data_IF_106607198183
#
_entry.id   IF_106607198183
#
_cell.length_a   1.000
_cell.length_b   1.000
_cell.length_c   1.000
_cell.angle_alpha   90.00
_cell.angle_beta   90.00
_cell.angle_gamma   90.00
#
_symmetry.space_group_name_H-M   'P 1'
#
loop_
_entity.id
_entity.type
_entity.pdbx_description
1 polymer ?
#
# COMPACT_ATOMS: atom_id res chain seq x y z
N UNK A 1 -6.13 -9.81 8.72
CA UNK A 1 -5.55 -8.39 7.58
C UNK A 1 -5.32 -8.93 6.46
N UNK A 2 -4.49 -10.09 6.18
CA UNK A 2 -3.64 -10.16 4.72
C UNK A 2 -5.30 -10.16 3.60
N UNK A 3 -6.32 -11.47 4.11
CA UNK A 3 -7.65 -11.54 3.09
C UNK A 3 -8.57 -10.11 3.20
N UNK A 4 -8.09 -9.38 4.42
CA UNK A 4 -9.61 -8.55 4.24
C UNK A 4 -9.02 -7.64 3.04
N UNK A 5 -7.59 -7.11 3.22
CA UNK A 5 -7.20 -6.36 2.66
C UNK A 5 -7.25 -6.55 1.10
N UNK A 6 -7.28 -8.28 0.88
CA UNK A 6 -7.35 -8.26 -0.79
C UNK A 6 -8.83 -8.73 -0.68
N UNK A 7 -9.95 -8.86 0.15
CA UNK A 7 -11.08 -8.82 0.19
C UNK A 7 -11.60 -6.95 -0.69
N UNK A 8 -11.62 -6.25 -0.01
CA UNK A 8 -11.63 -4.97 0.00
C UNK A 8 -10.87 -4.59 -1.69
N UNK A 9 -10.05 -4.77 -1.55
CA UNK A 9 -9.21 -4.43 -3.51
C UNK A 9 -9.87 -5.18 -4.49
N UNK A 10 -10.03 -6.61 -3.92
CA UNK A 10 -10.82 -7.22 -5.36
C UNK A 10 -12.28 -6.37 -5.45
N UNK A 11 -12.46 -6.19 -4.52
CA UNK A 11 -14.10 -5.64 -4.18
C UNK A 11 -14.16 -4.38 -5.19
N UNK A 12 -13.37 -3.25 -4.68
CA UNK A 12 -13.01 -2.29 -5.44
C UNK A 12 -12.78 -2.27 -6.81
N UNK A 13 -11.64 -3.09 -7.24
CA UNK A 13 -11.71 -3.16 -8.66
C UNK A 13 -12.92 -3.76 -9.25
N UNK A 14 -13.43 -4.95 -8.84
CA UNK A 14 -14.78 -5.36 -9.70
C UNK A 14 -15.90 -4.11 -9.42
N UNK A 15 -16.05 -3.28 -8.44
CA UNK A 15 -16.80 -2.05 -8.81
C UNK A 15 -16.39 -0.65 -9.65
N UNK A 16 -15.16 -0.74 -10.25
CA UNK A 16 -15.00 -0.27 -10.89
C UNK A 16 -15.08 -0.70 -12.72
N UNK A 17 -14.33 -2.14 -12.41
CA UNK A 17 -15.10 -3.11 -13.69
C UNK A 17 -16.38 -2.68 -14.63
N UNK A 18 -17.04 -2.92 -13.08
CA UNK A 18 -18.62 -2.89 -13.63
C UNK A 18 -19.02 -1.49 -13.97
N UNK A 19 -18.75 -0.80 -13.42
CA UNK A 19 -18.66 0.99 -13.61
C UNK A 19 -18.80 0.72 -15.15
N UNK A 20 -17.18 0.61 -15.77
CA UNK A 20 -17.19 0.84 -17.34
C UNK A 20 -18.05 0.10 -17.93
N UNK A 21 -18.40 -0.88 -17.12
CA UNK A 21 -19.40 -2.24 -18.16
C UNK A 21 -20.68 -1.72 -18.26
N UNK A 22 -21.10 -0.43 -17.71
CA UNK A 22 -22.64 -0.08 -17.52
C UNK A 22 -22.69 0.94 -19.06
N UNK A 23 -23.62 0.39 -19.74
CA UNK A 23 -24.33 1.21 -21.17
C UNK A 23 -24.27 2.79 -20.53
N UNK A 24 -24.38 3.14 -21.45
CA UNK A 24 -24.19 5.14 -21.29
C UNK A 24 -25.64 5.60 -21.27
N UNK A 25 -26.50 4.89 -20.76
CA UNK A 25 -28.19 5.18 -20.54
C UNK A 25 -27.84 5.37 -19.10
N UNK A 26 -26.85 4.55 -18.32
CA UNK A 26 -26.83 5.00 -17.08
C UNK A 26 -25.27 5.55 -16.92
N UNK A 27 -25.01 6.49 -16.69
CA UNK A 27 -24.08 7.08 -16.45
C UNK A 27 -23.83 7.68 -15.30
N UNK A 28 -24.42 7.87 -14.51
CA UNK A 28 -24.34 8.40 -13.16
C UNK A 28 -24.18 6.88 -11.90
N UNK A 29 -25.25 6.05 -12.46
CA UNK A 29 -24.46 4.62 -11.85
C UNK A 29 -22.83 4.09 -12.20
N UNK A 30 -22.87 4.45 -13.62
CA UNK A 30 -21.18 3.98 -14.15
C UNK A 30 -20.14 4.97 -12.69
N UNK A 31 -20.18 6.04 -12.75
CA UNK A 31 -19.56 6.95 -12.30
C UNK A 31 -19.58 6.91 -10.74
N UNK A 32 -20.74 6.63 -10.15
CA UNK A 32 -20.83 6.12 -8.64
C UNK A 32 -20.04 5.03 -8.43
N UNK A 33 -19.96 4.06 -9.21
CA UNK A 33 -19.25 2.81 -9.46
C UNK A 33 -18.18 3.00 -8.97
N UNK A 34 -17.50 4.09 -10.10
CA UNK A 34 -15.98 4.02 -10.31
C UNK A 34 -15.50 4.58 -9.16
N UNK A 35 -15.94 5.87 -9.03
CA UNK A 35 -15.76 6.73 -7.84
C UNK A 35 -15.68 6.41 -6.29
N UNK A 36 -17.06 5.40 -6.47
CA UNK A 36 -16.86 4.43 -4.95
C UNK A 36 -15.95 3.46 -4.92
N UNK A 37 -15.44 2.64 -5.87
CA UNK A 37 -14.40 1.79 -6.09
C UNK A 37 -12.76 2.62 -6.07
N UNK A 38 -12.44 3.42 -6.92
CA UNK A 38 -11.50 4.65 -6.63
C UNK A 38 -11.04 5.12 -5.15
N UNK A 39 -12.17 5.67 -4.13
CA UNK A 39 -12.10 5.89 -3.12
C UNK A 39 -12.32 5.11 -1.96
N UNK A 40 -12.46 3.22 -2.25
CA UNK A 40 -12.39 2.85 -1.86
C UNK A 40 -11.04 2.03 -1.71
N UNK A 41 -9.91 1.83 -2.64
CA UNK A 41 -8.68 1.57 -3.04
C UNK A 41 -7.98 2.71 -2.05
N UNK A 42 -7.86 4.02 -2.48
CA UNK A 42 -7.17 4.76 -1.85
C UNK A 42 -7.48 5.29 -0.17
N UNK A 43 -8.60 5.48 0.13
CA UNK A 43 -8.95 5.61 1.61
C UNK A 43 -8.95 4.85 2.48
N UNK A 44 -9.28 3.41 2.22
CA UNK A 44 -9.36 2.15 2.96
C UNK A 44 -8.54 0.67 2.44
N UNK A 45 -8.18 0.92 1.07
CA UNK A 45 -7.53 -0.30 1.01
C UNK A 45 -5.65 -0.04 1.17
N UNK A 46 -5.66 1.06 1.00
CA UNK A 46 -3.90 1.69 0.94
C UNK A 46 -3.50 2.00 2.07
N UNK A 47 -4.10 2.64 3.06
CA UNK A 47 -3.98 2.87 4.48
C UNK A 47 -3.69 1.66 5.40
N UNK A 48 -4.83 0.42 5.29
CA UNK A 48 -4.75 -0.60 5.67
C UNK A 48 -3.65 -1.54 5.68
N UNK A 49 -3.23 -1.32 4.17
CA UNK A 49 -1.84 -2.17 3.47
C UNK A 49 -1.15 -1.80 4.11
N UNK A 50 -0.46 -0.18 4.13
CA UNK A 50 0.34 0.32 4.66
C UNK A 50 0.60 0.02 6.85
N UNK A 51 -0.45 0.07 7.23
CA UNK A 51 -0.17 -0.67 8.63
C UNK A 51 -0.19 -1.52 8.72
N UNK A 52 -0.28 -2.71 7.96
CA UNK A 52 -0.01 -4.16 7.79
C UNK A 52 1.41 -4.01 7.57
N UNK A 53 1.96 -3.57 7.01
CA UNK A 53 3.26 -3.83 6.22
C UNK A 53 4.04 -3.23 7.63
N UNK A 54 3.87 -1.50 7.54
CA UNK A 54 4.95 -1.22 8.85
C UNK A 54 4.34 -1.64 10.40
N UNK A 55 3.63 -2.56 10.47
CA UNK A 55 3.64 -3.54 11.44
C UNK A 55 4.99 -4.00 11.85
N UNK A 56 5.90 -3.73 13.09
CA UNK A 56 6.96 -4.34 13.45
C UNK A 56 8.25 -3.98 12.85
N UNK A 57 8.10 -2.38 11.77
CA UNK A 57 9.35 -1.69 11.55
C UNK A 57 9.02 -0.39 12.32
N UNK A 58 9.66 0.19 13.06
CA UNK A 58 10.20 1.26 13.71
C UNK A 58 11.15 1.61 12.89
N UNK A 59 10.09 3.59 11.83
CA UNK A 59 10.88 4.24 11.60
C UNK A 59 12.02 5.13 11.62
N UNK A 60 12.28 5.13 13.11
CA UNK A 60 13.31 5.28 13.54
C UNK A 60 15.03 4.75 13.10
N UNK A 61 14.64 3.64 12.57
CA UNK A 61 15.58 2.37 12.20
C UNK A 61 16.28 2.53 10.87
N UNK A 62 15.20 3.47 10.13
CA UNK A 62 15.42 3.33 8.48
C UNK A 62 15.93 5.53 8.52
N UNK A 63 15.60 5.92 9.04
CA UNK A 63 16.46 7.41 9.51
C UNK A 63 17.92 7.26 8.89
N UNK A 64 18.02 8.27 8.05
CA UNK A 64 19.51 8.66 7.68
C UNK A 64 19.66 9.86 8.47
N UNK A 65 19.66 9.30 9.96
CA UNK A 65 20.88 9.95 10.75
C UNK A 65 22.00 9.85 11.12
N UNK A 66 22.25 10.62 11.44
CA UNK A 66 24.49 10.87 12.01
C UNK A 66 24.77 9.04 12.81
N UNK A 67 23.58 8.70 13.48
CA UNK A 67 24.05 7.38 14.44
C UNK A 67 23.87 6.45 13.63
N UNK A 68 22.89 6.34 13.08
CA UNK A 68 22.67 4.85 12.14
C UNK A 68 23.95 4.91 10.73
N UNK A 69 24.15 6.12 10.15
CA UNK A 69 24.81 6.24 9.20
C UNK A 69 26.29 5.92 9.89
N UNK A 70 26.48 6.12 10.95
CA UNK A 70 27.69 5.48 12.05
C UNK A 70 27.60 4.50 11.92
N UNK A 71 26.43 3.49 12.38
CA UNK A 71 26.42 2.08 12.72
C UNK A 71 26.72 1.77 11.39
N UNK A 72 25.62 1.76 9.80
CA UNK A 72 25.70 1.54 8.54
C UNK A 72 27.64 0.98 8.15
N UNK A 73 28.32 2.31 8.32
CA UNK A 73 29.76 2.15 8.49
C UNK A 73 30.61 1.62 9.23
N UNK A 74 29.79 1.63 10.30
CA UNK A 74 31.29 0.39 11.44
C UNK A 74 30.58 -0.98 11.16
N UNK A 75 29.37 -1.43 10.44
CA UNK A 75 28.83 -2.76 10.26
C UNK A 75 29.99 -3.28 9.07
N UNK A 76 29.84 -2.43 8.11
CA UNK A 76 31.07 -2.51 6.80
C UNK A 76 31.93 -2.44 7.38
N UNK A 77 33.16 -2.48 8.08
CA UNK A 77 33.94 -2.30 8.58
C UNK A 77 34.41 -3.33 9.20
N UNK A 78 33.36 -4.11 9.43
CA UNK A 78 33.24 -5.31 10.48
C UNK A 78 33.09 -6.92 10.10
N UNK A 79 32.76 -6.38 8.23
CA UNK A 79 32.64 -7.40 7.80
C UNK A 79 34.11 -8.15 7.54
N UNK A 80 35.03 -8.87 7.82
CA UNK A 80 35.92 -9.66 7.35
C UNK A 80 35.66 -9.82 6.07
N UNK A 81 36.90 -8.86 5.25
CA UNK A 81 37.43 -9.18 3.61
C UNK A 81 37.83 -10.62 3.63
N UNK A 82 36.87 -11.70 3.71
CA UNK A 82 36.96 -12.74 3.19
C UNK A 82 37.32 -12.41 1.83
N UNK A 83 38.76 -12.56 1.43
CA UNK A 83 39.02 -12.81 -0.04
C UNK A 83 38.03 -13.91 -0.68
#
# INVERSE_FOLDING_TARGET
>A
MKYLIILIFVGSLASITYGFTINEENLVLANKCIGFGTVGIFLVAMPLFLIKVSKGKNMKDYMLNEENIKKMQANEKKKPQNQ
#
